data_IF_899515274162
#
_entry.id   IF_899515274162
#
_cell.length_a   1.000
_cell.length_b   1.000
_cell.length_c   1.000
_cell.angle_alpha   90.00
_cell.angle_beta   90.00
_cell.angle_gamma   90.00
#
_symmetry.space_group_name_H-M   'P 1'
#
loop_
_entity.id
_entity.type
_entity.pdbx_description
1 polymer ?
#
# COMPACT_ATOMS: atom_id res chain seq x y z
N UNK A 1 -16.62 -29.06 35.52
CA UNK A 1 -17.08 -27.50 34.57
C UNK A 1 -16.92 -26.39 34.98
N UNK A 2 -15.84 -25.57 35.29
CA UNK A 2 -16.61 -24.34 35.11
C UNK A 2 -15.55 -23.21 34.57
N UNK A 3 -15.91 -22.89 33.63
CA UNK A 3 -15.55 -21.82 32.87
C UNK A 3 -15.08 -20.97 33.51
N UNK A 4 -14.18 -20.19 33.20
CA UNK A 4 -13.74 -19.05 33.79
C UNK A 4 -13.53 -18.10 32.36
N UNK A 5 -14.39 -17.37 32.01
CA UNK A 5 -14.05 -16.19 30.88
C UNK A 5 -12.48 -15.40 31.03
N UNK A 6 -11.69 -15.40 29.84
CA UNK A 6 -10.64 -14.75 29.74
C UNK A 6 -10.76 -13.65 29.13
N UNK A 7 -11.14 -12.45 30.50
CA UNK A 7 -11.56 -11.23 29.98
C UNK A 7 -10.96 -10.56 29.43
N UNK A 8 -11.13 -10.19 27.62
CA UNK A 8 -10.56 -9.49 26.71
C UNK A 8 -10.50 -8.05 27.28
N UNK A 9 -9.62 -7.67 28.28
CA UNK A 9 -10.03 -6.06 28.55
C UNK A 9 -8.13 -5.18 28.35
N UNK A 10 -8.10 -5.46 27.39
CA UNK A 10 -6.87 -5.02 26.83
C UNK A 10 -6.97 -4.45 25.39
N UNK A 11 -7.57 -4.79 24.60
CA UNK A 11 -7.91 -4.00 23.08
C UNK A 11 -8.23 -2.81 22.94
N UNK A 12 -8.58 -1.66 23.70
CA UNK A 12 -8.85 -0.96 23.90
C UNK A 12 -8.20 0.19 24.06
N UNK A 13 -6.90 0.33 24.46
CA UNK A 13 -5.72 0.87 25.27
C UNK A 13 -4.94 1.36 24.00
N UNK A 14 -4.22 0.10 23.33
CA UNK A 14 -3.05 -0.39 22.78
C UNK A 14 -2.66 0.84 21.15
N UNK A 15 -3.81 1.51 21.39
CA UNK A 15 -3.82 2.34 20.13
C UNK A 15 -3.52 3.57 20.91
N UNK A 16 -3.56 4.59 21.50
CA UNK A 16 -3.41 5.34 22.67
C UNK A 16 -1.88 5.95 22.69
N UNK A 17 -1.02 4.58 23.20
CA UNK A 17 0.34 4.94 23.38
C UNK A 17 1.15 3.83 22.99
N UNK A 18 1.38 3.74 21.34
CA UNK A 18 1.74 3.37 20.61
C UNK A 18 2.88 4.18 20.16
N UNK A 19 4.22 3.33 20.05
CA UNK A 19 5.28 4.25 19.88
C UNK A 19 5.37 4.55 18.26
N UNK A 20 6.05 5.60 18.19
CA UNK A 20 5.89 6.96 16.83
C UNK A 20 6.27 5.89 15.88
N UNK A 21 7.53 4.68 15.59
CA UNK A 21 8.06 3.85 14.81
C UNK A 21 6.78 2.83 14.66
N UNK A 22 5.66 2.21 15.37
CA UNK A 22 4.69 1.30 15.38
C UNK A 22 3.62 2.09 14.60
N UNK A 23 3.27 4.00 14.93
CA UNK A 23 2.48 4.24 14.42
C UNK A 23 3.12 4.83 12.53
N UNK A 24 3.98 5.27 12.53
CA UNK A 24 4.46 5.20 11.09
C UNK A 24 4.54 3.83 10.15
N UNK A 25 4.51 2.79 10.83
CA UNK A 25 4.58 1.67 10.06
C UNK A 25 3.38 1.38 10.04
N UNK A 26 2.13 1.86 10.14
CA UNK A 26 0.88 1.50 10.21
C UNK A 26 0.18 2.62 9.31
N UNK A 27 1.09 3.69 9.40
CA UNK A 27 0.95 4.44 8.11
C UNK A 27 1.20 4.37 6.64
N UNK A 28 1.78 3.96 6.59
CA UNK A 28 2.83 3.17 5.60
C UNK A 28 2.22 1.94 4.64
N UNK A 29 1.66 1.43 5.80
CA UNK A 29 1.54 0.12 5.26
C UNK A 29 -0.17 0.19 4.56
N UNK A 30 -1.45 1.23 5.18
CA UNK A 30 -2.01 1.83 4.65
C UNK A 30 -1.92 2.38 3.60
N UNK A 31 -0.67 3.12 3.31
CA UNK A 31 -0.38 3.79 1.81
C UNK A 31 -0.48 2.38 0.91
N UNK A 32 0.86 1.45 1.28
CA UNK A 32 1.10 0.77 0.38
C UNK A 32 0.03 -0.27 0.33
N UNK A 33 -1.07 -0.30 0.83
CA UNK A 33 -2.18 -1.22 0.59
C UNK A 33 -3.39 -0.50 -0.71
N UNK A 34 -3.48 0.78 -0.09
CA UNK A 34 -4.06 1.32 -0.91
C UNK A 34 -3.55 1.74 -2.31
N UNK A 35 -2.10 1.88 -2.37
CA UNK A 35 -1.56 2.31 -3.48
C UNK A 35 -1.36 0.65 -4.67
N UNK A 36 -1.27 -0.42 -3.81
CA UNK A 36 -1.79 -1.52 -4.32
C UNK A 36 -2.96 -1.91 -4.95
N UNK A 37 -4.05 -1.32 -4.85
CA UNK A 37 -5.15 -1.68 -5.19
C UNK A 37 -5.80 -0.40 -6.56
N UNK A 38 -4.91 0.47 -6.58
CA UNK A 38 -5.02 1.56 -7.82
C UNK A 38 -4.61 0.77 -8.89
N UNK A 39 -3.45 -0.09 -8.79
CA UNK A 39 -3.02 -1.33 -10.25
C UNK A 39 -4.10 -2.43 -10.26
N UNK A 40 -4.79 -2.28 -11.04
CA UNK A 40 -5.24 -3.19 -11.90
C UNK A 40 -4.52 -4.42 -12.76
N UNK A 41 -3.46 -4.89 -12.48
CA UNK A 41 -2.40 -5.38 -13.59
C UNK A 41 -0.97 -5.88 -12.23
N UNK A 42 -0.76 -7.03 -12.92
CA UNK A 42 0.70 -7.93 -12.06
C UNK A 42 1.65 -7.74 -13.21
N UNK A 43 2.44 -7.07 -12.60
CA UNK A 43 3.79 -6.31 -12.81
C UNK A 43 4.97 -6.39 -11.85
N UNK A 44 5.95 -7.55 -12.34
CA UNK A 44 7.31 -7.42 -11.71
C UNK A 44 7.12 -8.21 -10.25
N UNK A 45 7.11 -7.33 -9.30
CA UNK A 45 7.00 -8.13 -8.02
C UNK A 45 5.62 -7.59 -7.29
N UNK A 46 4.73 -6.70 -7.90
CA UNK A 46 3.12 -6.51 -7.61
C UNK A 46 2.64 -7.73 -8.39
N UNK A 47 1.90 -8.52 -7.84
CA UNK A 47 1.04 -9.83 -8.48
C UNK A 47 -0.40 -9.73 -7.88
N UNK A 48 -1.34 -10.51 -8.44
CA UNK A 48 -2.60 -10.22 -8.41
C UNK A 48 -3.28 -11.47 -8.95
N UNK A 49 -4.31 -12.03 -8.53
CA UNK A 49 -4.90 -13.13 -9.02
C UNK A 49 -6.05 -12.64 -10.08
N UNK A 50 -6.63 -11.61 -9.61
CA UNK A 50 -8.01 -11.13 -10.14
C UNK A 50 -7.51 -10.63 -11.64
N UNK A 51 -6.15 -9.99 -11.58
CA UNK A 51 -5.57 -9.37 -12.78
C UNK A 51 -3.98 -9.48 -12.86
N UNK A 52 -3.93 -10.80 -13.75
CA UNK A 52 -2.30 -11.93 -13.97
C UNK A 52 -2.21 -11.18 -15.21
N UNK A 53 -2.53 -10.44 -16.12
CA UNK A 53 -1.88 -9.39 -17.42
C UNK A 53 -1.25 -8.30 -16.31
N UNK A 54 -0.66 -7.77 -17.59
CA UNK A 54 0.21 -6.08 -17.54
C UNK A 54 -0.59 -5.49 -18.59
N UNK A 55 -0.79 -4.07 -17.98
CA UNK A 55 -1.41 -3.15 -18.71
C UNK A 55 -0.89 -1.94 -19.25
N UNK A 56 -0.88 -1.75 -20.63
CA UNK A 56 0.14 -0.85 -21.08
C UNK A 56 -0.73 0.77 -20.64
N UNK A 57 -1.67 0.42 -20.27
CA UNK A 57 -2.19 2.33 -19.97
C UNK A 57 -2.28 2.31 -18.55
N UNK A 58 -1.43 1.85 -17.72
CA UNK A 58 -0.76 1.57 -16.06
C UNK A 58 0.33 1.89 -15.97
N UNK A 59 1.01 2.03 -17.06
CA UNK A 59 2.43 2.68 -17.11
C UNK A 59 2.51 4.33 -16.41
N UNK A 60 2.16 4.48 -15.12
CA UNK A 60 2.33 5.49 -14.65
C UNK A 60 3.08 5.38 -12.49
N UNK A 61 3.23 6.32 -12.40
CA UNK A 61 3.55 6.52 -10.80
C UNK A 61 2.46 6.35 -10.04
N UNK A 62 2.14 5.56 -8.79
CA UNK A 62 1.14 5.75 -7.95
C UNK A 62 2.02 6.71 -6.78
N UNK A 63 1.32 7.92 -6.67
CA UNK A 63 1.59 8.83 -5.08
C UNK A 63 0.70 8.11 -4.61
N UNK A 64 0.54 8.21 -2.72
CA UNK A 64 -0.10 8.08 -1.93
C UNK A 64 0.25 8.83 -0.61
N UNK A 65 -0.67 9.32 0.11
CA UNK A 65 -0.01 10.11 1.26
C UNK A 65 -1.74 10.20 2.10
N UNK A 66 -1.43 11.19 2.91
CA UNK A 66 -2.68 11.08 4.28
C UNK A 66 -2.34 10.32 5.23
N UNK A 67 -3.05 11.08 6.57
CA UNK A 67 -2.69 10.17 7.90
C UNK A 67 -4.32 9.76 8.20
N UNK A 68 -4.66 10.51 8.75
CA UNK A 68 -6.27 10.31 8.66
C UNK A 68 -6.89 9.74 7.79
N UNK A 69 -7.04 10.60 6.51
CA UNK A 69 -7.54 10.34 5.24
C UNK A 69 -6.20 9.93 3.94
N UNK A 70 -6.44 8.44 3.95
CA UNK A 70 -5.31 7.60 3.04
C UNK A 70 -6.03 8.52 1.51
N UNK A 71 -5.18 8.92 1.03
CA UNK A 71 -5.72 9.32 -0.70
C UNK A 71 -4.24 8.82 -1.21
N UNK A 72 -4.83 8.56 -2.98
CA UNK A 72 -3.86 7.48 -3.79
C UNK A 72 -4.44 8.17 -5.09
N UNK A 73 -2.88 8.60 -5.96
CA UNK A 73 -3.27 9.37 -7.32
C UNK A 73 -2.25 9.18 -8.15
N UNK A 74 -2.76 8.95 -9.42
CA UNK A 74 -1.54 8.73 -10.58
C UNK A 74 -0.83 9.88 -11.51
N UNK A 75 0.43 10.22 -11.11
CA UNK A 75 1.86 11.03 -11.68
C UNK A 75 1.97 10.49 -12.97
N UNK A 76 1.95 11.01 -14.09
CA UNK A 76 2.92 10.72 -15.19
C UNK A 76 4.27 10.51 -15.00
N UNK A 77 5.00 9.90 -15.64
CA UNK A 77 6.14 9.60 -15.69
C UNK A 77 7.01 11.07 -16.01
N UNK A 78 7.65 11.58 -15.82
CA UNK A 78 8.11 13.15 -16.20
C UNK A 78 9.34 12.14 -17.56
N UNK A 79 9.95 13.33 -18.35
CA UNK A 79 10.32 12.75 -19.47
C UNK A 79 11.70 11.87 -18.81
N UNK A 80 12.61 12.56 -18.10
CA UNK A 80 13.77 12.17 -17.38
C UNK A 80 13.35 10.52 -17.43
N UNK A 81 12.25 10.04 -16.63
CA UNK A 81 12.24 8.83 -15.88
C UNK A 81 11.48 7.84 -16.99
N UNK A 82 11.06 8.75 -17.94
CA UNK A 82 10.80 8.13 -19.01
C UNK A 82 11.75 7.43 -20.21
N UNK A 83 12.61 8.09 -20.10
CA UNK A 83 13.69 7.81 -21.01
C UNK A 83 14.38 6.76 -20.17
N UNK A 84 14.92 6.76 -18.90
CA UNK A 84 15.53 5.41 -18.27
C UNK A 84 14.90 4.17 -18.35
N UNK A 85 13.48 3.89 -18.12
CA UNK A 85 12.68 2.81 -18.13
C UNK A 85 12.50 2.32 -20.10
N UNK A 86 12.87 3.14 -21.33
CA UNK A 86 13.01 2.70 -22.46
C UNK A 86 14.48 2.27 -22.41
N UNK A 87 15.58 2.57 -21.92
CA UNK A 87 16.90 1.45 -22.01
C UNK A 87 16.88 0.17 -20.85
N UNK A 88 15.88 0.13 -20.28
CA UNK A 88 15.30 -1.49 -19.77
C UNK A 88 14.63 -2.17 -20.03
N UNK A 89 13.84 -1.99 -21.40
CA UNK A 89 13.20 -3.25 -22.09
C UNK A 89 14.36 -3.86 -22.95
N UNK A 90 15.68 -4.64 -22.66
CA UNK A 90 16.04 -5.64 -23.00
C UNK A 90 15.77 -7.19 -22.84
#
# INVERSE_FOLDING_TARGET
ATDTPVALRHVGACIVAAPVHATAMLAVSRWMYRSALERTESRGMHRRSDYAGTDVTQRHRVISGGLDDVWTGHERLGPVMEQLLRGQTA
#
